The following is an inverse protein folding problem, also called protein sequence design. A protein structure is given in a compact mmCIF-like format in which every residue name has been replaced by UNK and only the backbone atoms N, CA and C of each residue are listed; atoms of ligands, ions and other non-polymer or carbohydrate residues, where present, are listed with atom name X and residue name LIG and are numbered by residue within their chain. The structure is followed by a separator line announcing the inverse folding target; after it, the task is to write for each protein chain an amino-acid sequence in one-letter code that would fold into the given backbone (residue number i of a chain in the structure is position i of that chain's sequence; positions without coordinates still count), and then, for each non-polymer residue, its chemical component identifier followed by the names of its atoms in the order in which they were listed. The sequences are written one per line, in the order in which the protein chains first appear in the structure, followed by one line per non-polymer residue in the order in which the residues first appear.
data_IF_130940687167
#
_entry.id   IF_130940687167
#
_cell.length_a   1.000
_cell.length_b   1.000
_cell.length_c   1.000
_cell.angle_alpha   90.00
_cell.angle_beta   90.00
_cell.angle_gamma   90.00
#
_symmetry.space_group_name_H-M   'P 1'
#
loop_
_entity.id
_entity.type
_entity.pdbx_description
1 polymer ?
#
# COMPACT_ATOMS: atom_id res chain seq x y z
N UNK A 1 1.00 -5.59 9.54
CA UNK A 1 0.42 -6.86 9.44
C UNK A 1 1.00 -7.99 8.95
N UNK A 2 2.65 -8.31 8.63
CA UNK A 2 3.36 -8.90 8.33
C UNK A 2 3.02 -10.79 8.18
N UNK A 3 2.83 -10.59 9.61
CA UNK A 3 2.46 -12.09 10.36
C UNK A 3 3.97 -12.60 10.11
N UNK A 4 4.03 -13.84 9.60
CA UNK A 4 5.44 -14.62 9.77
C UNK A 4 6.13 -13.82 8.35
N UNK A 5 5.97 -12.69 7.88
CA UNK A 5 6.67 -12.51 7.15
C UNK A 5 7.17 -13.04 5.77
N UNK A 6 6.02 -13.88 5.35
CA UNK A 6 6.40 -14.44 4.26
C UNK A 6 6.10 -13.99 2.54
N UNK A 7 5.15 -12.99 2.38
CA UNK A 7 4.71 -11.98 1.44
C UNK A 7 5.66 -11.14 1.39
N UNK A 8 6.32 -10.48 2.65
CA UNK A 8 7.37 -9.55 2.19
C UNK A 8 8.58 -9.85 2.12
N UNK A 9 8.77 -11.36 2.59
CA UNK A 9 10.70 -11.94 1.94
C UNK A 9 10.07 -12.82 0.53
N UNK A 10 8.80 -12.65 0.28
CA UNK A 10 8.90 -13.08 -1.34
C UNK A 10 9.13 -11.60 -1.96
N UNK A 11 8.48 -10.81 -1.87
CA UNK A 11 9.32 -9.24 -2.49
C UNK A 11 10.39 -9.10 -2.81
N UNK A 12 10.94 -9.18 -1.40
CA UNK A 12 12.46 -9.18 -1.63
C UNK A 12 12.97 -10.14 -2.35
N UNK A 13 12.83 -11.27 -2.48
CA UNK A 13 13.85 -12.37 -3.25
C UNK A 13 13.20 -12.24 -4.65
N UNK A 14 11.92 -11.92 -4.97
CA UNK A 14 11.95 -11.42 -6.28
C UNK A 14 12.35 -9.80 -6.99
N UNK A 15 13.34 -9.16 -5.97
CA UNK A 15 14.00 -8.14 -6.39
C UNK A 15 13.40 -6.56 -5.95
N UNK A 16 12.31 -6.53 -4.74
CA UNK A 16 11.91 -5.09 -4.32
C UNK A 16 13.30 -5.15 -3.54
N UNK A 17 13.61 -3.67 -4.09
CA UNK A 17 14.34 -3.21 -3.79
C UNK A 17 14.58 -2.71 -2.05
N UNK A 18 13.64 -2.38 -1.50
CA UNK A 18 13.47 -2.50 -0.31
C UNK A 18 11.80 -2.55 0.06
N UNK A 19 11.98 -3.43 1.15
CA UNK A 19 10.85 -3.68 1.48
C UNK A 19 10.86 -3.54 3.28
N UNK A 20 9.71 -3.10 3.79
CA UNK A 20 9.37 -2.59 5.24
C UNK A 20 8.17 -3.74 5.70
N UNK A 21 8.96 -3.86 6.56
CA UNK A 21 7.48 -5.20 6.92
C UNK A 21 7.44 -4.70 8.64
N UNK A 22 6.41 -4.55 8.42
CA UNK A 22 5.54 -3.93 9.70
C UNK A 22 4.46 -4.75 10.38
N UNK A 23 3.91 -4.59 11.52
CA UNK A 23 3.64 -5.28 12.69
C UNK A 23 3.29 -5.27 13.79
N UNK A 24 2.37 -5.44 14.59
CA UNK A 24 2.30 -5.14 16.28
C UNK A 24 3.40 -5.63 16.39
N UNK A 25 4.20 -4.79 17.76
CA UNK A 25 5.27 -4.01 18.85
C UNK A 25 5.65 -5.96 19.15
N UNK A 26 4.90 -6.64 19.53
CA UNK A 26 4.91 -8.15 20.09
C UNK A 26 5.82 -8.98 19.03
N UNK A 27 5.10 -8.79 17.79
CA UNK A 27 5.61 -9.89 16.53
C UNK A 27 6.59 -9.16 16.18
N UNK A 28 7.37 -8.03 16.61
CA UNK A 28 8.56 -7.79 15.71
C UNK A 28 9.88 -8.14 15.73
N UNK A 29 10.26 -8.62 17.02
CA UNK A 29 11.19 -9.76 17.32
C UNK A 29 11.30 -10.98 16.59
N UNK A 30 10.40 -11.45 16.34
CA UNK A 30 9.96 -13.00 15.23
C UNK A 30 9.79 -12.54 13.64
N UNK A 31 9.86 -11.05 13.70
CA UNK A 31 10.10 -10.97 12.14
C UNK A 31 11.81 -10.78 11.71
N UNK A 32 12.40 -9.70 12.90
CA UNK A 32 13.60 -10.07 12.55
C UNK A 32 14.42 -11.48 12.45
N UNK A 33 14.07 -12.49 13.24
CA UNK A 33 14.60 -13.53 13.36
C UNK A 33 14.10 -14.11 11.66
N UNK A 34 13.05 -13.88 11.17
CA UNK A 34 12.89 -14.25 9.84
C UNK A 34 13.45 -13.85 8.93
N UNK A 35 13.72 -12.46 8.77
CA UNK A 35 14.40 -12.02 8.16
C UNK A 35 15.93 -12.17 7.96
N UNK A 36 16.63 -12.34 9.01
CA UNK A 36 17.72 -13.39 9.49
C UNK A 36 18.05 -14.55 9.15
N UNK A 37 17.16 -15.71 9.05
CA UNK A 37 17.09 -16.76 8.73
C UNK A 37 17.00 -17.01 7.09
N UNK A 38 15.98 -15.82 6.50
CA UNK A 38 15.96 -16.00 4.83
C UNK A 38 17.17 -14.84 4.19
N UNK A 39 18.37 -14.77 4.80
CA UNK A 39 19.31 -14.16 4.97
C UNK A 39 19.34 -12.28 4.13
N UNK A 40 17.82 -11.88 4.55
CA UNK A 40 18.32 -10.61 4.50
C UNK A 40 18.63 -9.58 5.25
N UNK A 41 19.25 -8.40 4.49
CA UNK A 41 19.69 -7.33 5.62
C UNK A 41 19.05 -6.03 5.27
N UNK A 42 19.55 -4.97 6.07
CA UNK A 42 19.67 -3.57 5.72
C UNK A 42 20.26 -3.13 4.92
N UNK A 43 19.88 -2.42 4.04
CA UNK A 43 18.35 -1.43 3.83
C UNK A 43 17.67 -2.29 3.29
N UNK A 44 17.86 -2.75 2.75
CA UNK A 44 16.54 -3.89 1.57
C UNK A 44 15.53 -4.51 2.26
N UNK A 45 15.43 -5.17 3.26
CA UNK A 45 14.21 -6.01 4.06
C UNK A 45 14.83 -4.68 5.68
N UNK A 46 13.42 -4.02 6.31
CA UNK A 46 13.82 -3.21 7.41
C UNK A 46 12.30 -3.72 7.94
N UNK A 47 12.64 -3.98 9.91
CA UNK A 47 11.29 -4.43 9.93
C UNK A 47 11.10 -3.12 10.93
N UNK A 48 10.04 -2.81 10.96
CA UNK A 48 9.20 -2.08 12.46
C UNK A 48 7.70 -2.47 12.91
N UNK A 49 7.58 -1.82 14.33
CA UNK A 49 6.26 -2.00 14.67
C UNK A 49 5.28 -0.96 13.92
N UNK A 50 4.07 -1.42 13.89
CA UNK A 50 2.87 -0.58 13.00
C UNK A 50 1.80 -1.00 14.02
N UNK A 51 1.52 -0.36 14.79
CA UNK A 51 -0.34 -0.72 15.44
C UNK A 51 -1.03 0.47 14.62
N UNK A 52 -2.08 -0.42 13.89
CA UNK A 52 -3.04 0.49 13.32
C UNK A 52 -3.69 1.27 14.11
N UNK A 53 -3.77 1.05 15.30
CA UNK A 53 -5.08 1.48 16.30
C UNK A 53 -4.23 2.86 17.04
N UNK A 54 -2.92 3.26 17.05
CA UNK A 54 -1.41 4.12 17.19
C UNK A 54 -0.92 4.09 16.29
N UNK A 55 -0.74 4.70 15.14
CA UNK A 55 0.08 4.53 13.69
C UNK A 55 0.67 5.57 13.60
N UNK A 56 0.74 6.75 14.24
CA UNK A 56 1.10 8.32 13.72
C UNK A 56 2.90 8.49 13.89
N UNK A 57 2.81 7.94 14.74
CA UNK A 57 4.40 7.25 14.88
C UNK A 57 5.23 6.76 14.43
N UNK A 58 4.79 5.54 13.87
CA UNK A 58 5.51 4.02 13.33
C UNK A 58 4.98 5.04 12.18
N UNK A 59 4.53 5.49 11.55
CA UNK A 59 4.56 6.26 10.24
C UNK A 59 5.28 7.47 9.88
N UNK A 60 5.50 8.59 11.07
CA UNK A 60 6.45 9.14 11.11
C UNK A 60 7.63 8.55 10.74
N UNK A 61 8.37 7.84 11.39
CA UNK A 61 9.53 6.81 11.12
C UNK A 61 9.73 6.30 9.75
N UNK A 62 8.46 5.54 9.36
CA UNK A 62 8.75 5.15 7.72
C UNK A 62 9.15 5.73 7.05
N UNK A 63 8.42 7.39 7.21
CA UNK A 63 8.26 8.21 6.24
C UNK A 63 9.73 8.88 6.30
N UNK A 64 10.18 9.09 7.50
CA UNK A 64 10.92 10.08 7.90
C UNK A 64 12.49 9.32 7.73
N UNK A 65 12.67 8.21 8.27
CA UNK A 65 13.88 7.58 8.42
C UNK A 65 13.87 6.26 7.34
N UNK A 66 12.94 5.54 7.66
CA UNK A 66 13.44 4.68 6.77
C UNK A 66 13.51 4.59 5.20
N UNK A 67 12.47 5.63 4.73
CA UNK A 67 12.23 5.84 3.01
C UNK A 67 13.31 6.71 3.05
N UNK A 68 13.28 8.15 3.94
CA UNK A 68 14.25 9.62 3.41
C UNK A 68 15.63 8.81 3.08
N UNK A 69 16.13 7.68 4.04
CA UNK A 69 17.51 7.45 3.97
C UNK A 69 18.07 6.73 2.73
N UNK A 70 17.25 6.63 1.48
CA UNK A 70 17.76 6.38 0.39
C UNK A 70 18.36 7.69 -0.93
N UNK A 71 17.91 8.84 -0.42
CA UNK A 71 18.58 9.78 -1.20
C UNK A 71 20.28 10.07 -1.45
N UNK A 72 20.97 9.22 -1.59
CA UNK A 72 22.71 9.31 -2.01
C UNK A 72 22.78 10.80 -2.13
N UNK A 73 23.15 11.84 -1.81
CA UNK A 73 23.99 12.93 -2.40
C UNK A 73 24.97 12.99 -2.95
N UNK A 74 24.43 12.85 -4.36
CA UNK A 74 25.54 12.69 -5.02
C UNK A 74 24.51 13.61 -6.96
N UNK A 75 25.46 15.12 -6.69
CA UNK A 75 25.16 15.86 -8.01
C UNK A 75 24.15 16.91 -7.88
N UNK A 76 24.62 18.34 -8.23
CA UNK A 76 24.63 19.38 -7.21
C UNK A 76 23.18 19.60 -8.28
N UNK A 77 22.03 19.12 -8.94
CA UNK A 77 20.69 19.51 -8.87
C UNK A 77 19.91 18.57 -8.88
N UNK A 78 19.54 17.90 -7.73
CA UNK A 78 18.17 16.93 -7.49
C UNK A 78 17.58 17.36 -7.26
N UNK A 79 16.44 18.05 -7.65
CA UNK A 79 15.42 17.62 -6.50
C UNK A 79 15.37 17.07 -5.82
N UNK A 80 14.88 16.89 -4.25
CA UNK A 80 14.93 16.66 -3.17
C UNK A 80 13.11 15.73 -3.55
N UNK A 81 13.36 14.24 -4.53
CA UNK A 81 11.64 13.61 -4.51
C UNK A 81 11.86 12.67 -3.31
N UNK A 82 10.69 13.75 -3.12
CA UNK A 82 9.55 12.93 -1.92
C UNK A 82 10.05 11.22 -2.06
N UNK A 83 10.44 10.81 -1.04
CA UNK A 83 9.94 9.44 -0.45
C UNK A 83 9.01 8.56 -0.75
N UNK A 84 8.42 7.39 -1.91
CA UNK A 84 7.45 6.71 -2.41
C UNK A 84 7.09 5.07 -1.89
N UNK A 85 6.15 4.68 -1.88
CA UNK A 85 5.64 3.62 -1.67
C UNK A 85 5.29 2.85 -3.69
N UNK A 86 5.88 1.90 -4.08
CA UNK A 86 5.07 1.58 -5.18
C UNK A 86 4.12 0.35 -4.80
N UNK A 87 3.93 0.06 -3.85
CA UNK A 87 3.35 -1.46 -3.24
C UNK A 87 2.76 -1.13 -2.12
N UNK A 88 1.55 -1.66 -1.43
CA UNK A 88 1.18 -1.53 0.20
C UNK A 88 0.72 -3.30 -0.32
N UNK A 89 1.27 -4.01 0.82
CA UNK A 89 0.63 -5.90 0.56
C UNK A 89 0.10 -5.68 1.82
N UNK A 90 -0.99 -6.64 1.76
CA UNK A 90 -1.83 -7.20 2.99
C UNK A 90 -2.44 -8.18 2.75
N UNK A 91 -2.01 -9.07 3.39
CA UNK A 91 -2.29 -10.53 3.30
C UNK A 91 -3.56 -11.40 4.62
N UNK A 92 -4.24 -11.74 4.19
CA UNK A 92 -5.17 -11.71 5.69
C UNK A 92 -5.21 -11.01 6.89
N UNK A 93 -5.68 -9.58 6.60
CA UNK A 93 -5.62 -9.09 7.92
C UNK A 93 -7.06 -8.49 7.85
N UNK A 94 -7.78 -8.91 7.33
CA UNK A 94 -9.18 -8.67 7.70
C UNK A 94 -9.75 -10.13 8.40
N UNK A 95 -9.78 -10.08 9.60
CA UNK A 95 -10.02 -11.04 10.82
C UNK A 95 -10.98 -10.15 11.68
N UNK A 96 -11.09 -9.07 12.02
CA UNK A 96 -11.96 -8.53 13.26
C UNK A 96 -12.43 -7.02 12.58
N UNK A 97 -13.57 -7.28 12.87
CA UNK A 97 -14.57 -6.02 12.60
C UNK A 97 -14.28 -4.59 12.78
N UNK A 98 -13.33 -4.50 14.43
CA UNK A 98 -12.71 -3.11 14.89
C UNK A 98 -12.37 -2.45 14.52
N UNK A 99 -11.29 -3.43 13.82
CA UNK A 99 -9.59 -3.35 13.19
C UNK A 99 -10.16 -3.01 11.84
N UNK A 100 -10.81 -3.23 11.02
CA UNK A 100 -11.08 -2.43 9.82
C UNK A 100 -11.35 -0.81 9.51
N UNK A 101 -11.64 0.01 10.30
CA UNK A 101 -11.67 1.62 10.31
C UNK A 101 -9.90 1.69 10.26
N UNK A 102 -9.22 1.57 11.26
CA UNK A 102 -7.46 1.56 11.98
C UNK A 102 -7.15 1.54 10.70
N UNK A 103 -7.09 0.25 9.88
CA UNK A 103 -6.22 -0.47 9.23
C UNK A 103 -6.69 0.56 7.71
N UNK A 104 -7.78 0.82 7.31
CA UNK A 104 -8.61 1.38 6.22
C UNK A 104 -7.94 3.32 6.01
N UNK A 105 -7.71 3.64 7.39
CA UNK A 105 -6.82 4.96 8.15
C UNK A 105 -5.57 4.64 7.52
N UNK A 106 -5.29 3.72 7.79
CA UNK A 106 -3.74 3.71 7.92
C UNK A 106 -3.11 3.49 6.17
N UNK A 107 -4.24 2.43 5.33
CA UNK A 107 -4.03 2.57 4.04
C UNK A 107 -3.82 4.07 3.67
N UNK A 108 -5.17 4.88 3.72
CA UNK A 108 -5.20 6.20 3.51
C UNK A 108 -3.77 6.89 3.76
N UNK A 109 -3.02 7.06 5.07
CA UNK A 109 -1.76 7.68 5.31
C UNK A 109 -0.92 6.94 4.89
N UNK A 110 -0.60 5.89 4.22
CA UNK A 110 0.36 5.28 3.40
C UNK A 110 0.29 5.95 1.73
N UNK A 111 -1.21 5.84 1.79
CA UNK A 111 -1.26 6.18 -0.16
C UNK A 111 -1.18 7.90 0.10
N UNK A 112 -1.41 8.72 0.52
CA UNK A 112 -1.26 9.95 0.93
C UNK A 112 -2.25 10.84 0.63
N UNK A 113 -3.20 10.10 1.01
CA UNK A 113 -4.86 10.11 0.54
C UNK A 113 -5.03 11.55 1.82
N UNK A 114 -5.24 12.68 1.27
CA UNK A 114 -5.84 13.74 1.59
C UNK A 114 -7.20 13.59 2.13
N UNK A 115 -7.74 13.43 3.41
CA UNK A 115 -9.19 13.90 3.85
C UNK A 115 -9.67 15.24 3.31
N UNK A 116 -9.74 15.34 2.02
CA UNK A 116 -10.59 16.75 1.62
C UNK A 116 -11.76 16.68 2.25
N UNK A 117 -11.66 17.80 3.36
CA UNK A 117 -12.84 18.28 4.23
C UNK A 117 -13.71 18.94 3.27
N UNK A 118 -14.93 18.03 3.32
CA UNK A 118 -15.74 18.69 2.96
C UNK A 118 -16.73 19.08 3.81
N UNK A 119 -16.02 20.68 3.85
CA UNK A 119 -16.64 21.63 4.47
C UNK A 119 -17.42 22.41 3.24
N UNK A 120 -18.77 21.74 3.31
CA UNK A 120 -19.80 22.23 3.10
C UNK A 120 -20.58 23.64 3.09
N UNK A 121 -19.55 24.70 2.22
CA UNK A 121 -19.50 26.11 2.56
C UNK A 121 -19.80 26.69 0.66
N UNK A 122 -20.61 26.58 0.90
CA UNK A 122 -21.51 28.06 -0.07
C UNK A 122 -20.53 29.23 -0.85
N UNK A 123 -20.16 29.25 -2.45
CA UNK A 123 -20.44 30.33 -2.93
C UNK A 123 -19.43 30.44 -4.40
N UNK A 124 -20.35 30.77 -5.51
CA UNK A 124 -20.75 31.26 -6.04
C UNK A 124 -19.15 31.87 -7.09
N UNK A 125 -18.85 31.43 -8.26
CA UNK A 125 -18.09 32.71 -9.21
C UNK A 125 -17.07 33.17 -9.53
N UNK A 126 -16.17 32.61 -10.16
CA UNK A 126 -16.01 33.04 -11.58
C UNK A 126 -14.96 32.86 -12.47
N UNK A 127 -15.14 32.90 -13.85
CA UNK A 127 -14.39 32.40 -14.95
C UNK A 127 -12.99 33.20 -14.77
N UNK A 128 -11.40 32.47 -15.07
CA UNK A 128 -10.44 33.59 -15.84
C UNK A 128 -10.05 32.51 -16.55
N UNK A 129 -9.76 32.34 -18.32
CA UNK A 129 -9.20 31.41 -18.95
C UNK A 129 -7.37 32.31 -18.90
N UNK A 130 -6.87 31.31 -18.74
CA UNK A 130 -5.25 31.85 -19.31
C UNK A 130 -4.99 30.49 -19.52
N UNK A 131 -4.42 30.71 -21.01
CA UNK A 131 -3.76 29.99 -22.15
C UNK A 131 -2.42 30.03 -22.05
N UNK A 132 -1.23 28.77 -21.64
CA UNK A 132 0.19 28.80 -21.65
C UNK A 132 0.71 26.97 -21.98
N UNK A 133 0.75 27.35 -23.45
CA UNK A 133 1.15 26.18 -24.34
C UNK A 133 2.98 26.20 -23.83
N UNK A 134 3.26 25.63 -22.48
CA UNK A 134 4.33 25.46 -22.74
C UNK A 134 4.89 24.04 -22.66
N UNK A 135 5.71 23.68 -23.55
CA UNK A 135 6.72 22.76 -24.48
C UNK A 135 6.52 21.82 -22.94
N UNK A 136 5.61 20.59 -22.78
CA UNK A 136 5.58 19.58 -21.77
C UNK A 136 6.71 18.55 -22.10
N UNK A 137 7.80 18.81 -21.71
CA UNK A 137 8.69 17.99 -20.95
C UNK A 137 7.93 16.66 -20.01
N UNK A 138 7.59 15.69 -20.91
CA UNK A 138 6.80 14.67 -20.42
C UNK A 138 7.23 14.28 -18.87
N UNK A 139 7.88 14.68 -18.15
CA UNK A 139 8.69 13.70 -17.17
C UNK A 139 7.05 12.81 -16.34
N UNK A 140 7.20 11.63 -16.60
CA UNK A 140 5.80 10.72 -15.90
C UNK A 140 5.85 11.49 -14.61
N UNK A 141 4.90 11.45 -14.12
CA UNK A 141 4.07 11.94 -13.08
C UNK A 141 3.91 10.59 -11.87
N UNK A 142 4.58 11.03 -10.95
CA UNK A 142 4.64 9.75 -10.33
C UNK A 142 3.46 8.85 -9.76
N UNK A 143 3.32 7.94 -10.33
CA UNK A 143 2.30 6.75 -9.54
C UNK A 143 1.87 6.89 -8.53
N UNK A 144 0.83 6.41 -8.14
CA UNK A 144 0.35 6.56 -6.31
C UNK A 144 0.98 4.86 -6.34
N UNK A 145 0.88 4.75 -5.00
CA UNK A 145 0.86 3.31 -4.75
C UNK A 145 0.18 2.40 -4.42
N UNK A 146 -0.02 1.21 -4.77
CA UNK A 146 -0.96 0.25 -5.43
C UNK A 146 -1.05 -0.90 -3.99
N UNK A 147 -2.38 -0.83 -3.90
CA UNK A 147 -2.21 -2.07 -2.82
C UNK A 147 -2.74 -3.22 -2.98
N UNK A 148 -2.37 -4.32 -3.02
CA UNK A 148 -2.56 -5.66 -3.21
C UNK A 148 -3.04 -6.34 -1.92
N UNK A 149 -4.36 -6.41 -1.90
CA UNK A 149 -5.07 -7.04 -0.91
C UNK A 149 -5.32 -8.80 -1.15
N UNK A 150 -4.69 -9.19 -0.33
CA UNK A 150 -5.36 -10.83 -0.29
C UNK A 150 -5.58 -11.26 1.14
N UNK A 151 -7.25 -12.07 0.99
CA UNK A 151 -7.18 -12.43 2.24
C UNK A 151 -8.52 -13.90 1.45
N UNK A 152 -9.02 -14.45 2.98
CA UNK A 152 -10.18 -15.55 2.98
C UNK A 152 -10.89 -14.91 3.00
N UNK A 153 -12.17 -15.35 2.16
CA UNK A 153 -13.76 -15.01 2.31
C UNK A 153 -13.95 -15.35 4.19
N UNK A 154 -14.36 -14.45 5.15
CA UNK A 154 -14.80 -15.19 6.58
C UNK A 154 -16.03 -14.16 6.59
N UNK A 155 -17.16 -13.39 6.15
CA UNK A 155 -17.78 -12.74 6.69
C UNK A 155 -18.54 -11.51 5.79
N UNK A 156 -20.02 -11.12 5.34
CA UNK A 156 -20.36 -10.23 4.90
C UNK A 156 -20.14 -9.48 5.17
N UNK A 157 -20.16 -9.19 6.29
CA UNK A 157 -20.08 -7.40 7.33
C UNK A 157 -19.15 -7.04 7.24
N UNK A 158 -17.71 -8.18 7.72
CA UNK A 158 -16.42 -7.13 7.44
C UNK A 158 -15.79 -6.92 6.33
N UNK A 159 -16.37 -7.34 5.07
CA UNK A 159 -16.29 -7.28 3.78
C UNK A 159 -16.60 -5.91 3.62
N UNK A 160 -18.14 -5.89 3.48
CA UNK A 160 -18.71 -4.83 3.37
C UNK A 160 -18.43 -3.50 3.82
N UNK A 161 -18.07 -3.65 5.34
CA UNK A 161 -17.17 -2.38 5.97
C UNK A 161 -16.06 -2.20 5.42
N UNK A 162 -15.17 -3.12 5.00
CA UNK A 162 -13.90 -2.48 4.48
C UNK A 162 -14.18 -1.83 3.64
N UNK A 163 -14.57 -2.35 2.49
CA UNK A 163 -15.02 -1.99 0.85
C UNK A 163 -15.82 0.00 0.55
N UNK A 164 -17.16 -0.74 1.84
CA UNK A 164 -17.44 0.75 2.17
C UNK A 164 -16.38 1.70 2.57
N UNK A 165 -15.83 1.54 3.43
CA UNK A 165 -14.72 2.35 3.84
C UNK A 165 -14.01 2.81 2.60
N UNK A 166 -13.44 1.89 2.33
CA UNK A 166 -12.12 2.22 0.76
C UNK A 166 -12.75 3.36 -0.15
N UNK A 167 -14.57 2.67 -0.18
CA UNK A 167 -14.87 3.81 -1.16
C UNK A 167 -15.08 4.60 -0.75
N UNK A 168 -15.19 5.15 0.51
CA UNK A 168 -15.66 6.34 1.05
C UNK A 168 -14.25 7.30 0.88
N UNK A 169 -13.11 6.57 0.62
CA UNK A 169 -11.39 7.35 0.37
C UNK A 169 -11.58 7.48 -1.05
N UNK A 170 -12.59 6.96 -1.85
CA UNK A 170 -12.61 7.15 -3.55
C UNK A 170 -11.55 6.50 -4.02
N UNK A 171 -10.88 5.71 -3.26
CA UNK A 171 -10.32 4.56 -3.75
C UNK A 171 -11.06 3.58 -5.15
N UNK A 172 -10.40 3.08 -5.92
CA UNK A 172 -10.57 2.43 -7.03
C UNK A 172 -10.22 0.83 -6.39
N UNK A 173 -11.44 -0.12 -7.01
CA UNK A 173 -10.78 -1.69 -6.76
C UNK A 173 -11.26 -2.38 -7.76
N UNK A 174 -10.43 -3.49 -7.82
CA UNK A 174 -10.37 -4.29 -8.65
C UNK A 174 -10.04 -5.74 -8.37
N UNK A 175 -11.05 -7.26 -8.32
CA UNK A 175 -10.54 -8.17 -8.14
C UNK A 175 -9.60 -9.23 -9.08
N UNK A 176 -9.05 -9.45 -8.56
CA UNK A 176 -7.73 -10.24 -9.83
C UNK A 176 -8.80 -11.32 -9.78
N UNK A 177 -8.45 -11.98 -11.37
CA UNK A 177 -8.79 -13.32 -12.04
C UNK A 177 -7.85 -14.01 -11.64
N UNK A 178 -7.97 -15.20 -11.33
CA UNK A 178 -7.25 -16.45 -10.38
C UNK A 178 -6.47 -17.67 -11.49
N UNK A 179 -7.46 -17.68 -12.80
CA UNK A 179 -7.74 -18.93 -13.67
C UNK A 179 -6.93 -18.35 -14.58
N UNK A 180 -5.88 -17.21 -14.97
CA UNK A 180 -5.49 -17.01 -16.09
C UNK A 180 -6.27 -17.20 -17.88
N UNK A 181 -6.70 -17.57 -17.46
CA UNK A 181 -7.97 -17.89 -18.51
C UNK A 181 -8.53 -16.36 -19.74
N UNK A 182 -8.39 -15.56 -18.38
CA UNK A 182 -8.70 -14.27 -19.38
C UNK A 182 -7.54 -13.11 -19.88
N UNK A 183 -7.20 -13.68 -21.18
CA UNK A 183 -6.12 -13.11 -21.67
C UNK A 183 -6.60 -11.57 -21.97
N UNK A 184 -7.74 -11.47 -22.03
CA UNK A 184 -7.55 -9.71 -22.34
C UNK A 184 -7.33 -8.78 -21.18
N UNK A 185 -7.58 -9.17 -19.70
CA UNK A 185 -7.31 -9.18 -18.35
C UNK A 185 -5.74 -9.16 -18.50
N UNK A 186 -5.10 -7.43 -18.39
CA UNK A 186 -3.81 -6.97 -17.93
C UNK A 186 -3.35 -7.13 -16.62
N UNK A 187 -4.48 -7.75 -15.61
CA UNK A 187 -4.52 -7.70 -14.41
C UNK A 187 -4.55 -9.07 -13.95
N UNK A 188 -4.83 -10.52 -15.03
CA UNK A 188 -5.27 -11.31 -14.55
C UNK A 188 -3.75 -12.00 -14.12
N UNK A 189 -3.80 -13.06 -13.34
CA UNK A 189 -2.75 -13.69 -12.79
C UNK A 189 -3.03 -15.10 -12.64
N UNK A 190 -2.22 -15.83 -13.53
CA UNK A 190 -2.51 -17.65 -12.99
C UNK A 190 -1.40 -17.66 -11.75
N UNK A 191 -2.62 -18.46 -11.46
CA UNK A 191 -2.24 -18.93 -9.58
C UNK A 191 -2.31 -20.49 -9.73
N UNK A 192 -1.80 -21.30 -9.63
CA UNK A 192 -1.31 -22.62 -9.27
C UNK A 192 -2.24 -22.99 -8.24
N UNK A 193 -3.29 -24.37 -9.14
CA UNK A 193 -4.30 -25.18 -8.43
C UNK A 193 -4.03 -25.32 -7.05
N UNK A 194 -2.71 -25.75 -7.27
CA UNK A 194 -2.06 -26.14 -5.27
C UNK A 194 -2.42 -25.31 -4.54
N UNK A 195 -2.58 -23.68 -4.58
CA UNK A 195 -2.47 -22.53 -3.91
C UNK A 195 -3.73 -21.30 -3.90
N UNK A 196 -4.11 -22.31 -4.76
CA UNK A 196 -6.07 -21.47 -4.87
C UNK A 196 -6.87 -21.81 -3.97
N UNK A 197 -7.55 -21.53 -3.20
CA UNK A 197 -8.94 -22.01 -2.67
C UNK A 197 -10.18 -20.91 -3.08
N UNK A 198 -11.33 -21.34 -3.13
CA UNK A 198 -12.35 -21.16 -3.79
C UNK A 198 -12.67 -19.79 -3.02
N UNK A 199 -12.32 -19.84 -1.97
CA UNK A 199 -13.40 -18.33 -1.17
C UNK A 199 -11.59 -17.81 -0.86
N UNK A 200 -10.62 -18.06 -1.37
CA UNK A 200 -9.54 -16.96 -1.39
C UNK A 200 -9.65 -15.81 -2.46
N UNK A 201 -9.65 -14.73 -2.31
CA UNK A 201 -9.63 -13.54 -3.06
C UNK A 201 -8.68 -12.43 -2.82
N UNK A 202 -7.56 -11.87 -4.26
CA UNK A 202 -6.80 -10.89 -4.37
C UNK A 202 -8.03 -10.07 -5.24
N UNK A 203 -7.66 -8.84 -4.35
CA UNK A 203 -7.96 -7.09 -4.89
C UNK A 203 -6.67 -6.27 -5.56
N UNK A 204 -6.77 -5.45 -6.25
CA UNK A 204 -5.91 -4.29 -6.43
C UNK A 204 -6.67 -2.86 -6.10
N UNK A 205 -6.23 -2.48 -5.14
CA UNK A 205 -6.85 -1.22 -4.63
C UNK A 205 -5.85 0.36 -5.40
N UNK A 206 -6.10 1.15 -5.43
CA UNK A 206 -5.62 2.17 -5.80
C UNK A 206 -6.14 3.48 -5.97
N UNK A 207 -5.52 4.55 -6.19
CA UNK A 207 -6.16 5.95 -6.46
C UNK A 207 -6.07 6.58 -7.62
N UNK A 208 -7.17 6.88 -8.08
CA UNK A 208 -6.35 7.68 -9.31
C UNK A 208 -6.25 9.05 -9.21
#
# INVERSE_FOLDING_TARGET
GAGQGIVSLSAAALGAERVIMTDIDSAVPALHRRVRLNRFQAPQVQVTALDWTNRSQALQHIWNDLLATSTTPCSTTAATMKPRLDYILASDVIWVDYLVPALVETIADLMHITKERRDSGTHHHLQSSSSSQDEQTTTPRPQPPVLLLAYQFRSTRSDQLLFDSLDQLGLQRKKIALDGENIDDQDSVYMDSQFRKPNLAIWKVWKE
#
